data_IF_925540301820
#
_entry.id   IF_925540301820
#
_cell.length_a   1.000
_cell.length_b   1.000
_cell.length_c   1.000
_cell.angle_alpha   90.00
_cell.angle_beta   90.00
_cell.angle_gamma   90.00
#
_symmetry.space_group_name_H-M   'P 1'
#
loop_
_entity.id
_entity.type
_entity.pdbx_description
1 polymer ?
#
# COMPACT_ATOMS: atom_id res chain seq x y z
N UNK A 1 12.27 10.96 -33.67
CA UNK A 1 10.65 11.66 -33.56
C UNK A 1 10.72 12.07 -32.30
N UNK A 2 10.19 13.18 -32.72
CA UNK A 2 9.86 14.69 -31.31
C UNK A 2 8.53 13.68 -30.88
N UNK A 3 8.29 13.97 -29.21
CA UNK A 3 7.44 13.83 -28.74
C UNK A 3 7.35 15.09 -27.62
N UNK A 4 6.56 15.73 -27.71
CA UNK A 4 6.76 16.82 -26.78
C UNK A 4 5.92 16.70 -25.56
N UNK A 5 5.18 15.75 -25.37
CA UNK A 5 4.12 15.16 -24.32
C UNK A 5 4.74 14.04 -23.77
N UNK A 6 5.93 13.70 -23.77
CA UNK A 6 6.65 12.32 -23.37
C UNK A 6 7.38 12.82 -22.31
N UNK A 7 7.84 12.15 -21.53
CA UNK A 7 8.78 12.07 -20.69
C UNK A 7 9.88 11.67 -20.52
N UNK A 8 10.25 10.21 -21.52
CA UNK A 8 10.81 9.43 -21.89
C UNK A 8 12.28 10.11 -22.97
N UNK A 9 13.53 9.83 -22.45
CA UNK A 9 14.39 10.57 -23.24
C UNK A 9 14.63 9.50 -24.95
N UNK A 10 14.96 8.36 -24.37
CA UNK A 10 15.21 7.69 -25.17
C UNK A 10 13.89 6.11 -25.43
N UNK A 11 13.29 5.69 -26.49
CA UNK A 11 12.88 4.63 -26.87
C UNK A 11 13.13 3.42 -27.57
N UNK A 12 13.11 2.41 -27.34
CA UNK A 12 13.54 1.45 -28.55
C UNK A 12 12.79 -0.18 -28.04
N UNK A 13 12.58 -0.94 -29.05
CA UNK A 13 11.75 -1.94 -29.23
C UNK A 13 12.41 -3.33 -28.76
N UNK A 14 12.40 -3.83 -28.00
CA UNK A 14 13.34 -5.14 -26.94
C UNK A 14 13.10 -6.06 -28.22
N UNK A 15 14.33 -6.85 -28.14
CA UNK A 15 14.14 -7.88 -29.49
C UNK A 15 13.84 -8.95 -28.85
N UNK A 16 14.23 -9.53 -27.69
CA UNK A 16 13.17 -10.56 -27.18
C UNK A 16 11.73 -10.35 -26.50
N UNK A 17 10.94 -9.65 -26.09
CA UNK A 17 10.07 -9.69 -25.59
C UNK A 17 9.60 -8.78 -26.85
N UNK A 18 9.52 -8.11 -28.07
CA UNK A 18 9.07 -7.12 -29.11
C UNK A 18 8.30 -6.12 -28.18
N UNK A 19 8.20 -5.75 -26.86
CA UNK A 19 8.20 -4.88 -26.29
C UNK A 19 8.69 -3.54 -26.39
N UNK A 20 8.18 -1.78 -26.39
CA UNK A 20 8.76 -0.57 -26.60
C UNK A 20 9.40 -0.89 -24.87
N UNK A 21 10.78 -0.29 -24.72
CA UNK A 21 11.57 -0.10 -23.72
C UNK A 21 11.83 1.43 -23.74
N UNK A 22 11.75 2.08 -22.62
CA UNK A 22 11.55 3.70 -22.47
C UNK A 22 12.73 4.12 -21.07
N UNK A 23 14.08 4.60 -21.85
CA UNK A 23 14.47 5.69 -20.94
C UNK A 23 13.67 6.51 -20.11
N UNK A 24 13.44 6.88 -19.02
CA UNK A 24 12.88 8.13 -18.19
C UNK A 24 13.91 8.94 -17.44
N UNK A 25 13.28 9.97 -17.29
CA UNK A 25 13.93 11.21 -16.77
C UNK A 25 14.26 10.77 -14.83
N UNK A 26 14.88 10.98 -14.62
CA UNK A 26 15.23 10.39 -12.83
C UNK A 26 13.81 10.70 -11.95
N UNK A 27 13.43 10.08 -11.10
CA UNK A 27 12.48 10.16 -9.87
C UNK A 27 12.64 11.53 -9.28
N UNK A 28 14.05 12.43 -9.25
CA UNK A 28 14.07 13.19 -8.68
C UNK A 28 13.95 14.71 -9.44
N UNK A 29 13.89 14.78 -10.77
CA UNK A 29 14.03 15.83 -11.72
C UNK A 29 12.75 16.62 -11.12
N UNK A 30 12.65 18.19 -11.03
CA UNK A 30 11.53 18.94 -11.08
C UNK A 30 10.55 18.50 -11.62
N UNK A 31 10.17 18.18 -12.92
CA UNK A 31 8.43 17.48 -13.50
C UNK A 31 8.19 16.24 -13.22
N UNK A 32 9.23 15.49 -12.60
CA UNK A 32 8.66 13.57 -12.07
C UNK A 32 8.54 14.18 -10.72
N UNK A 33 8.62 15.26 -10.00
CA UNK A 33 8.59 15.28 -8.47
C UNK A 33 7.14 16.09 -8.82
N UNK A 34 6.87 17.21 -9.74
CA UNK A 34 5.50 17.53 -9.77
C UNK A 34 4.60 17.17 -10.01
N UNK A 35 4.74 15.94 -10.96
CA UNK A 35 3.77 15.51 -11.39
C UNK A 35 3.04 14.41 -10.44
N UNK A 36 4.17 14.16 -9.37
CA UNK A 36 3.82 13.05 -7.66
C UNK A 36 3.53 13.94 -7.24
N UNK A 37 3.37 15.02 -6.83
CA UNK A 37 3.05 16.38 -5.99
C UNK A 37 1.36 16.18 -6.57
N UNK A 38 1.54 16.29 -7.97
CA UNK A 38 0.10 16.99 -8.27
C UNK A 38 -1.19 15.36 -8.22
N UNK A 39 -0.32 14.53 -8.32
CA UNK A 39 -1.03 13.09 -7.98
C UNK A 39 -1.32 12.94 -6.29
N UNK A 40 -0.91 13.37 -5.30
CA UNK A 40 -0.54 13.51 -3.61
C UNK A 40 -2.09 14.33 -3.98
N UNK A 41 -2.08 15.56 -4.93
CA UNK A 41 -2.97 16.85 -4.36
C UNK A 41 -3.93 16.23 -4.47
N UNK A 42 -4.08 15.31 -6.10
CA UNK A 42 -5.63 15.03 -6.45
C UNK A 42 -6.04 13.90 -5.48
N UNK A 43 -5.73 13.38 -4.42
CA UNK A 43 -5.55 12.16 -3.36
C UNK A 43 -6.27 13.13 -2.54
N UNK A 44 -5.72 14.47 -1.97
CA UNK A 44 -6.52 14.79 -0.73
C UNK A 44 -8.23 15.85 -1.29
N UNK A 45 -7.95 15.50 -2.60
CA UNK A 45 -9.60 15.81 -3.05
C UNK A 45 -10.58 14.58 -2.94
N UNK A 46 -10.24 13.79 -2.58
CA UNK A 46 -11.00 12.00 -2.57
C UNK A 46 -11.94 12.17 -1.79
N UNK A 47 -13.26 12.18 -2.48
CA UNK A 47 -14.36 12.24 -1.46
C UNK A 47 -15.16 10.92 -1.41
N UNK A 48 -14.72 10.21 -0.56
CA UNK A 48 -15.25 8.57 0.10
C UNK A 48 -16.15 8.74 -0.11
N UNK A 49 -17.44 9.50 0.23
CA UNK A 49 -18.65 9.20 0.83
C UNK A 49 -19.39 9.18 -0.25
N UNK A 50 -19.08 11.06 -0.77
CA UNK A 50 -20.34 11.17 -2.52
C UNK A 50 -19.35 9.92 -3.72
N UNK A 51 -18.55 9.49 -3.61
CA UNK A 51 -18.01 8.45 -4.66
C UNK A 51 -18.47 7.07 -4.12
N UNK A 52 -18.47 6.63 -2.92
CA UNK A 52 -19.59 5.04 -2.11
C UNK A 52 -20.99 5.81 -2.78
N UNK A 53 -21.48 6.44 -2.53
CA UNK A 53 -22.91 6.72 -3.17
C UNK A 53 -23.38 6.92 -4.08
N UNK A 54 -22.36 7.30 -5.39
CA UNK A 54 -22.38 7.04 -6.64
C UNK A 54 -22.12 6.18 -6.88
N UNK A 55 -20.85 4.98 -6.61
CA UNK A 55 -21.24 3.26 -6.96
C UNK A 55 -22.56 3.17 -6.48
N UNK A 56 -23.02 2.66 -5.09
CA UNK A 56 -24.61 2.40 -4.47
C UNK A 56 -25.39 2.85 -5.63
N UNK A 57 -25.37 3.98 -6.08
CA UNK A 57 -26.52 4.12 -7.17
C UNK A 57 -26.45 3.67 -8.03
N UNK A 58 -25.26 3.13 -8.74
CA UNK A 58 -24.70 2.32 -9.76
C UNK A 58 -25.33 1.08 -9.97
N UNK A 59 -25.02 0.70 -8.66
CA UNK A 59 -24.86 -1.00 -8.70
C UNK A 59 -26.72 -1.27 -8.92
N UNK A 60 -27.48 -0.33 -8.88
CA UNK A 60 -28.73 -0.85 -8.97
C UNK A 60 -29.59 -0.20 -10.48
N UNK A 61 -28.85 0.16 -11.35
CA UNK A 61 -28.95 1.00 -12.74
C UNK A 61 -29.77 -0.13 -13.34
N UNK A 62 -31.12 0.22 -14.07
CA UNK A 62 -31.72 -0.49 -15.12
C UNK A 62 -30.64 -1.05 -16.53
N UNK A 63 -29.46 0.58 -16.71
CA UNK A 63 -28.55 -0.53 -17.73
C UNK A 63 -27.68 -1.00 -17.30
N UNK A 64 -27.25 -1.88 -18.10
CA UNK A 64 -26.14 -3.34 -17.40
C UNK A 64 -24.84 -2.75 -17.59
N UNK A 65 -24.45 -2.07 -18.47
CA UNK A 65 -23.64 -1.53 -18.90
C UNK A 65 -22.76 -0.76 -17.68
N UNK A 66 -23.94 -0.03 -17.08
CA UNK A 66 -23.23 1.12 -15.81
C UNK A 66 -23.65 0.28 -14.51
N UNK A 67 -24.19 -0.92 -14.65
CA UNK A 67 -23.84 -1.80 -13.28
C UNK A 67 -22.84 -2.36 -13.51
N UNK A 68 -22.50 -2.70 -14.50
CA UNK A 68 -21.25 -3.78 -14.50
C UNK A 68 -19.94 -3.02 -14.22
N UNK A 69 -19.54 -1.29 -14.71
CA UNK A 69 -18.89 -0.27 -14.38
C UNK A 69 -18.69 -0.36 -12.57
N UNK A 70 -19.71 0.12 -12.03
CA UNK A 70 -19.77 0.33 -10.65
C UNK A 70 -19.63 -0.35 -9.73
N UNK A 71 -20.17 -2.26 -10.50
CA UNK A 71 -19.33 -3.25 -9.51
C UNK A 71 -18.43 -3.25 -9.66
N UNK A 72 -17.62 -3.38 -10.72
CA UNK A 72 -15.91 -3.25 -10.73
C UNK A 72 -15.31 -2.23 -9.76
N UNK A 73 -15.98 -0.67 -10.14
CA UNK A 73 -15.99 0.35 -8.85
C UNK A 73 -15.89 -0.15 -7.32
N UNK A 74 -16.87 -0.61 -7.33
CA UNK A 74 -17.14 -1.16 -5.84
C UNK A 74 -15.64 -2.06 -5.25
N UNK A 75 -15.64 -3.47 -6.23
CA UNK A 75 -14.76 -4.22 -5.88
C UNK A 75 -13.23 -3.31 -5.76
N UNK A 76 -12.89 -2.70 -6.63
CA UNK A 76 -11.71 -1.69 -6.47
C UNK A 76 -11.65 -1.28 -5.11
N UNK A 77 -12.93 -0.60 -4.80
CA UNK A 77 -12.87 -0.12 -3.13
C UNK A 77 -12.71 -0.94 -2.26
N UNK A 78 -13.62 -1.88 -2.26
CA UNK A 78 -14.02 -2.71 -0.94
C UNK A 78 -12.32 -3.54 -0.66
N UNK A 79 -12.02 -4.00 -1.93
CA UNK A 79 -10.47 -5.12 -2.07
C UNK A 79 -9.43 -4.12 -2.37
N UNK A 80 -9.61 -2.45 -2.53
CA UNK A 80 -8.10 -2.25 -2.61
C UNK A 80 -7.42 -2.56 -3.89
N UNK A 81 -8.20 -3.53 -4.57
CA UNK A 81 -7.19 -3.59 -5.99
C UNK A 81 -6.99 -3.07 -6.65
N UNK A 82 -6.11 -2.98 -8.18
CA UNK A 82 -5.76 -2.17 -9.15
C UNK A 82 -6.85 -2.64 -9.83
N UNK A 83 -6.92 -1.86 -10.64
CA UNK A 83 -7.96 -1.99 -11.99
C UNK A 83 -8.12 -2.83 -12.55
N UNK A 84 -6.39 -3.20 -13.27
CA UNK A 84 -6.46 -4.20 -14.15
C UNK A 84 -6.01 -3.62 -15.69
N UNK A 85 -5.43 -3.55 -16.00
CA UNK A 85 -5.41 -3.44 -17.91
C UNK A 85 -5.30 -4.82 -18.48
N UNK A 86 -5.61 -4.68 -19.96
CA UNK A 86 -5.21 -6.02 -20.66
C UNK A 86 -3.55 -6.14 -20.56
N UNK A 87 -3.60 -7.59 -20.87
CA UNK A 87 -2.28 -8.31 -20.60
C UNK A 87 -2.27 -9.00 -22.59
N UNK A 88 -0.56 -9.05 -22.78
CA UNK A 88 -0.07 -9.67 -23.90
C UNK A 88 -0.48 -11.49 -23.20
N UNK A 89 -0.55 -12.20 -24.12
CA UNK A 89 -1.01 -13.88 -23.91
C UNK A 89 0.24 -14.12 -23.02
N UNK A 90 1.44 -13.88 -23.42
CA UNK A 90 2.47 -14.40 -22.95
C UNK A 90 3.26 -13.77 -21.71
N UNK A 91 2.05 -12.92 -21.10
CA UNK A 91 2.16 -12.43 -19.53
C UNK A 91 2.02 -13.51 -18.26
N UNK A 92 2.25 -13.27 -17.37
CA UNK A 92 1.66 -14.45 -16.13
C UNK A 92 0.31 -13.79 -15.86
N UNK A 93 -0.16 -14.83 -15.99
CA UNK A 93 -2.18 -14.66 -15.93
C UNK A 93 -2.15 -14.18 -14.51
N UNK A 94 -1.99 -12.90 -14.39
CA UNK A 94 -2.73 -11.76 -13.10
C UNK A 94 -3.34 -11.08 -13.44
N UNK A 95 -4.68 -10.44 -12.51
CA UNK A 95 -5.71 -10.08 -12.60
C UNK A 95 -5.53 -8.91 -12.23
N UNK A 96 -6.43 -7.61 -12.53
CA UNK A 96 -6.99 -6.69 -11.74
C UNK A 96 -8.74 -6.47 -11.49
N UNK A 97 -9.33 -5.43 -10.72
CA UNK A 97 -10.59 -5.43 -10.76
C UNK A 97 -11.67 -5.53 -12.66
N UNK A 98 -10.92 -4.86 -13.46
CA UNK A 98 -11.96 -5.07 -14.52
C UNK A 98 -11.17 -7.08 -15.13
N UNK A 99 -10.25 -7.10 -15.18
CA UNK A 99 -9.78 -8.47 -16.04
C UNK A 99 -10.55 -9.47 -14.74
N UNK A 100 -11.08 -9.89 -13.95
CA UNK A 100 -10.91 -10.60 -13.14
C UNK A 100 -11.83 -11.59 -14.06
N UNK A 101 -11.70 -12.80 -13.78
CA UNK A 101 -11.92 -14.30 -14.12
C UNK A 101 -12.88 -14.91 -13.73
N UNK A 102 -13.80 -15.74 -14.05
CA UNK A 102 -15.06 -16.21 -13.14
C UNK A 102 -14.57 -17.14 -12.48
N UNK A 103 -13.46 -17.96 -12.42
CA UNK A 103 -12.76 -18.88 -12.01
C UNK A 103 -12.08 -17.86 -11.14
N UNK A 104 -12.03 -16.97 -10.46
CA UNK A 104 -11.50 -16.08 -9.57
C UNK A 104 -12.54 -15.60 -8.09
N UNK A 105 -13.54 -15.83 -8.76
CA UNK A 105 -14.63 -15.72 -7.63
C UNK A 105 -15.51 -16.50 -7.77
N UNK A 106 -15.81 -16.93 -5.92
CA UNK A 106 -16.78 -17.90 -5.52
C UNK A 106 -17.75 -17.34 -4.78
N UNK A 107 -18.89 -17.36 -4.61
CA UNK A 107 -20.19 -16.93 -4.33
C UNK A 107 -20.87 -17.80 -2.66
N UNK A 108 -20.34 -17.58 -1.53
CA UNK A 108 -20.26 -18.42 -0.34
C UNK A 108 -21.32 -17.63 0.36
N UNK A 109 -22.57 -18.89 0.20
CA UNK A 109 -24.07 -17.96 0.52
C UNK A 109 -24.55 -16.57 0.24
N UNK A 110 -25.27 -16.09 1.11
CA UNK A 110 -25.71 -14.87 0.29
C UNK A 110 -25.39 -13.31 0.20
N UNK A 111 -23.95 -13.37 0.90
CA UNK A 111 -23.51 -12.41 1.45
C UNK A 111 -22.04 -12.50 1.74
N UNK A 112 -21.25 -13.47 1.42
CA UNK A 112 -20.07 -13.53 1.32
C UNK A 112 -19.71 -13.85 0.14
N UNK A 113 -17.97 -13.38 -0.92
CA UNK A 113 -17.86 -14.10 -1.96
C UNK A 113 -16.35 -13.99 -1.53
N UNK A 114 -15.64 -15.25 -1.87
CA UNK A 114 -14.30 -15.46 -1.99
C UNK A 114 -13.56 -15.28 -3.49
N UNK A 115 -12.57 -14.54 -3.07
CA UNK A 115 -11.94 -13.95 -4.47
C UNK A 115 -10.39 -14.63 -4.01
N UNK A 116 -9.81 -15.53 -5.21
CA UNK A 116 -8.65 -15.82 -4.64
C UNK A 116 -8.21 -15.87 -6.45
N UNK A 117 -7.06 -14.87 -6.98
CA UNK A 117 -6.29 -14.53 -7.84
C UNK A 117 -4.86 -14.58 -7.75
N UNK A 118 -4.07 -14.38 -8.55
CA UNK A 118 -2.50 -13.92 -8.95
C UNK A 118 -2.55 -12.37 -9.06
N UNK A 119 -2.22 -11.31 -8.21
CA UNK A 119 -2.37 -10.37 -8.83
C UNK A 119 -0.70 -9.59 -9.53
N UNK A 120 -0.84 -8.32 -9.64
CA UNK A 120 0.64 -7.94 -10.10
C UNK A 120 1.95 -8.20 -9.42
N UNK A 121 2.63 -8.52 -9.89
CA UNK A 121 3.88 -9.51 -9.88
C UNK A 121 3.70 -11.29 -8.87
N UNK A 122 2.55 -11.91 -9.37
CA UNK A 122 2.25 -13.05 -9.49
C UNK A 122 1.92 -13.04 -7.64
N UNK A 123 1.32 -11.94 -7.14
CA UNK A 123 1.30 -12.08 -5.65
C UNK A 123 -0.50 -12.75 -5.46
N UNK A 124 -0.22 -13.76 -4.66
CA UNK A 124 -1.84 -14.21 -4.87
C UNK A 124 -2.75 -13.63 -3.43
N UNK A 125 -3.78 -12.86 -4.26
CA UNK A 125 -4.73 -12.32 -3.25
C UNK A 125 -5.81 -13.37 -3.29
N UNK A 126 -5.94 -14.13 -1.89
CA UNK A 126 -7.43 -14.94 -1.35
C UNK A 126 -7.64 -14.27 -0.25
N UNK A 127 -9.26 -14.08 0.19
CA UNK A 127 -10.00 -13.37 1.07
C UNK A 127 -11.14 -13.93 0.72
N UNK A 128 -12.12 -13.93 1.46
CA UNK A 128 -13.76 -14.09 1.63
C UNK A 128 -14.02 -13.36 2.64
N UNK A 129 -15.01 -12.48 2.13
CA UNK A 129 -15.24 -10.74 2.38
C UNK A 129 -16.78 -10.92 2.13
N UNK A 130 -17.35 -10.19 2.98
CA UNK A 130 -19.59 -9.94 3.05
C UNK A 130 -19.18 -8.48 1.84
N UNK A 131 -20.03 -8.48 0.90
CA UNK A 131 -20.32 -8.01 0.00
C UNK A 131 -21.81 -7.25 0.17
N UNK A 132 -22.09 -6.40 -0.38
CA UNK A 132 -23.41 -5.73 -0.53
C UNK A 132 -24.36 -6.79 -1.20
N UNK A 133 -25.18 -6.93 -0.90
CA UNK A 133 -26.46 -7.63 -1.66
C UNK A 133 -26.77 -7.89 -2.78
N UNK A 134 -26.82 -6.45 -3.76
CA UNK A 134 -26.84 -6.84 -4.63
C UNK A 134 -25.71 -6.55 -5.70
N UNK A 135 -24.58 -6.64 -5.03
CA UNK A 135 -23.12 -6.84 -5.66
C UNK A 135 -23.52 -8.45 -5.58
N UNK A 136 -23.62 -9.56 -5.08
CA UNK A 136 -24.38 -10.78 -4.96
C UNK A 136 -24.79 -10.92 -6.20
N UNK A 137 -26.07 -10.29 -6.67
CA UNK A 137 -26.77 -10.74 -7.68
C UNK A 137 -26.43 -10.20 -8.78
N UNK A 138 -25.53 -8.95 -8.93
CA UNK A 138 -24.61 -8.49 -10.16
C UNK A 138 -23.69 -9.43 -10.39
N UNK A 139 -22.62 -9.95 -9.32
CA UNK A 139 -21.82 -11.28 -9.82
C UNK A 139 -22.34 -12.09 -10.23
N UNK A 140 -23.62 -12.72 -9.73
CA UNK A 140 -24.43 -14.32 -10.42
C UNK A 140 -24.75 -13.52 -11.59
N UNK A 141 -25.86 -12.81 -11.93
CA UNK A 141 -26.22 -12.11 -13.38
C UNK A 141 -24.60 -12.29 -14.83
N UNK A 142 -23.81 -11.83 -14.23
CA UNK A 142 -22.66 -11.48 -14.78
C UNK A 142 -21.60 -12.17 -14.92
N UNK A 143 -21.98 -13.56 -14.22
CA UNK A 143 -21.26 -14.73 -14.10
C UNK A 143 -21.58 -15.27 -15.86
N UNK A 144 -22.41 -15.18 -16.07
CA UNK A 144 -23.81 -16.00 -17.16
C UNK A 144 -23.07 -14.81 -18.16
N UNK A 145 -22.46 -15.23 -18.72
CA UNK A 145 -21.55 -14.86 -19.87
C UNK A 145 -20.77 -15.70 -20.78
N UNK A 146 -20.19 -15.75 -22.37
CA UNK A 146 -19.74 -16.82 -22.85
C UNK A 146 -17.93 -16.73 -22.52
N UNK A 147 -17.66 -15.94 -21.88
CA UNK A 147 -16.04 -15.22 -21.81
C UNK A 147 -15.73 -16.18 -20.12
N UNK A 148 -14.30 -16.18 -20.41
CA UNK A 148 -13.62 -16.57 -19.18
C UNK A 148 -13.82 -15.17 -17.95
N UNK A 149 -13.78 -14.11 -18.65
CA UNK A 149 -13.63 -12.95 -17.67
C UNK A 149 -14.92 -12.35 -17.15
N UNK A 150 -15.08 -12.00 -16.17
CA UNK A 150 -16.31 -11.82 -15.58
C UNK A 150 -17.00 -10.56 -15.74
N UNK A 151 -15.79 -9.89 -16.78
CA UNK A 151 -16.42 -8.51 -17.45
C UNK A 151 -15.42 -7.58 -18.38
N UNK A 152 -16.05 -8.46 -19.77
CA UNK A 152 -15.41 -9.06 -21.00
C UNK A 152 -15.66 -7.31 -21.26
N UNK A 153 -16.40 -6.63 -21.33
CA UNK A 153 -16.91 -5.39 -21.79
C UNK A 153 -16.18 -4.10 -20.99
N UNK A 154 -15.82 -4.09 -19.71
CA UNK A 154 -15.30 -3.02 -18.94
C UNK A 154 -14.04 -3.43 -19.36
N UNK A 155 -13.27 -2.07 -19.45
CA UNK A 155 -12.04 -1.40 -19.71
C UNK A 155 -11.69 -0.06 -18.70
N UNK A 156 -10.64 0.01 -17.98
CA UNK A 156 -10.23 0.90 -16.89
C UNK A 156 -10.94 2.00 -17.30
N UNK A 157 -10.73 2.69 -18.86
CA UNK A 157 -11.28 3.87 -18.99
C UNK A 157 -12.71 4.56 -18.65
N UNK A 158 -13.64 3.65 -18.84
CA UNK A 158 -15.28 3.43 -18.45
C UNK A 158 -15.06 3.98 -17.34
N UNK A 159 -14.01 3.17 -16.20
CA UNK A 159 -14.34 2.96 -14.52
C UNK A 159 -13.81 4.17 -14.17
N UNK A 160 -12.58 5.03 -14.54
CA UNK A 160 -11.96 5.67 -14.67
C UNK A 160 -13.59 7.02 -14.96
N UNK A 161 -13.92 7.44 -16.15
CA UNK A 161 -15.34 8.17 -16.71
C UNK A 161 -16.16 8.11 -15.66
N UNK A 162 -16.48 7.06 -15.29
CA UNK A 162 -17.74 6.95 -13.86
C UNK A 162 -17.00 7.49 -12.66
N UNK A 163 -16.01 7.43 -12.40
CA UNK A 163 -15.10 8.24 -11.19
C UNK A 163 -14.95 9.52 -10.94
N UNK A 164 -14.51 9.94 -12.47
CA UNK A 164 -14.14 11.40 -12.52
C UNK A 164 -15.57 12.30 -12.91
N UNK A 165 -16.93 11.45 -12.66
CA UNK A 165 -18.38 12.27 -12.72
C UNK A 165 -18.08 13.03 -11.68
N UNK A 166 -17.91 12.67 -10.59
CA UNK A 166 -17.62 12.97 -8.83
C UNK A 166 -16.74 13.98 -8.56
N UNK A 167 -15.49 13.67 -9.19
CA UNK A 167 -14.41 14.12 -8.93
C UNK A 167 -13.25 14.18 -10.16
N UNK A 168 -13.37 15.59 -10.58
CA UNK A 168 -12.57 15.72 -11.99
C UNK A 168 -11.30 15.18 -11.96
N UNK A 169 -10.59 14.60 -12.64
CA UNK A 169 -9.76 13.98 -12.44
C UNK A 169 -9.42 12.16 -11.98
N UNK A 170 -10.02 11.96 -11.21
CA UNK A 170 -9.78 11.13 -10.05
C UNK A 170 -10.30 9.36 -11.03
N UNK A 171 -9.11 8.89 -10.45
CA UNK A 171 -9.02 7.34 -11.19
C UNK A 171 -9.01 6.48 -10.20
N UNK A 172 -9.23 5.30 -10.73
CA UNK A 172 -9.35 3.99 -9.78
C UNK A 172 -7.89 3.57 -8.95
N UNK A 173 -6.60 4.83 -9.67
CA UNK A 173 -5.36 4.50 -8.92
C UNK A 173 -5.25 5.37 -8.17
N UNK A 174 -6.45 6.75 -7.61
CA UNK A 174 -6.08 7.58 -6.57
C UNK A 174 -6.47 6.19 -5.40
N UNK A 175 -7.39 5.55 -5.31
CA UNK A 175 -8.37 4.89 -3.86
C UNK A 175 -7.06 4.46 -3.28
N UNK A 176 -6.21 3.67 -4.28
CA UNK A 176 -5.03 2.79 -3.31
C UNK A 176 -4.29 4.31 -2.46
N UNK A 177 -3.84 4.96 -3.10
CA UNK A 177 -3.40 6.40 -2.38
C UNK A 177 -4.22 7.35 -1.42
N UNK A 178 -4.89 7.36 -1.76
CA UNK A 178 -5.48 7.79 -0.16
C UNK A 178 -5.86 6.88 0.66
N UNK A 179 -6.47 5.84 0.56
CA UNK A 179 -6.50 4.75 1.38
C UNK A 179 -4.96 4.09 2.08
N UNK A 180 -3.92 4.27 1.62
CA UNK A 180 -2.59 4.08 2.10
C UNK A 180 -2.26 5.15 2.87
N UNK A 181 -2.82 6.34 2.35
CA UNK A 181 -2.28 7.64 3.32
C UNK A 181 -2.83 7.63 4.43
N UNK A 182 -4.37 7.48 4.19
CA UNK A 182 -5.58 7.80 5.55
C UNK A 182 -4.87 6.96 6.78
N UNK A 183 -5.18 5.75 6.26
CA UNK A 183 -4.40 4.47 7.18
C UNK A 183 -3.22 4.66 7.75
N UNK A 184 -2.27 5.34 7.27
CA UNK A 184 -1.16 5.96 7.78
C UNK A 184 -1.30 7.07 8.30
N UNK A 185 -2.37 7.95 8.58
CA UNK A 185 -2.45 9.04 9.42
C UNK A 185 -3.30 8.44 10.52
N UNK A 186 -4.29 7.71 10.74
CA UNK A 186 -4.93 6.87 11.06
C UNK A 186 -4.18 6.47 12.50
N UNK A 187 -3.53 5.35 11.89
CA UNK A 187 -2.60 4.64 12.85
C UNK A 187 -1.13 5.26 13.34
N UNK A 188 -0.67 6.36 13.19
CA UNK A 188 0.15 7.60 13.72
C UNK A 188 -0.85 8.32 14.94
N UNK A 189 -1.64 8.41 14.47
CA UNK A 189 -2.64 8.91 15.59
C UNK A 189 -3.16 7.94 17.18
N UNK A 190 -3.28 6.74 16.60
CA UNK A 190 -3.93 5.65 16.89
C UNK A 190 -2.25 5.47 18.24
N UNK A 191 -1.06 5.67 17.44
CA UNK A 191 -0.05 5.33 18.29
C UNK A 191 0.08 6.36 19.66
N UNK A 192 -0.23 7.34 19.18
CA UNK A 192 -0.33 8.32 20.12
C UNK A 192 0.91 8.75 20.73
N UNK A 193 2.27 8.83 19.70
CA UNK A 193 3.17 8.79 20.69
C UNK A 193 4.15 10.36 20.53
N UNK A 194 4.38 10.26 21.77
CA UNK A 194 4.60 12.52 22.23
C UNK A 194 6.18 12.51 22.16
N UNK A 195 6.28 14.35 22.00
CA UNK A 195 7.87 14.34 21.21
C UNK A 195 8.66 13.95 23.10
N UNK A 196 8.28 13.31 23.91
CA UNK A 196 9.04 13.10 25.18
C UNK A 196 9.08 11.88 24.52
N UNK A 197 8.39 11.17 24.12
CA UNK A 197 8.75 9.58 24.09
C UNK A 197 10.20 9.31 23.19
N UNK A 198 10.68 8.25 23.71
CA UNK A 198 11.92 7.62 22.93
C UNK A 198 11.47 7.31 21.77
N UNK A 199 12.61 7.98 21.03
CA UNK A 199 13.25 8.16 19.40
C UNK A 199 13.09 6.62 18.66
N UNK A 200 12.84 5.13 19.49
CA UNK A 200 12.65 4.34 19.36
C UNK A 200 10.83 3.72 19.25
N UNK A 201 10.19 4.41 20.26
CA UNK A 201 8.67 4.11 19.71
C UNK A 201 8.32 5.03 18.06
N UNK A 202 9.18 6.30 18.50
CA UNK A 202 8.22 6.95 17.30
C UNK A 202 8.88 6.34 16.14
N UNK A 203 9.93 5.70 15.76
CA UNK A 203 10.23 4.98 14.48
C UNK A 203 9.54 3.44 14.47
N UNK A 204 9.04 2.58 15.99
CA UNK A 204 8.14 2.23 15.18
C UNK A 204 6.84 1.92 14.98
N UNK A 205 6.45 3.38 15.90
CA UNK A 205 4.62 3.96 14.99
C UNK A 205 5.11 4.19 13.55
N UNK A 206 6.38 5.08 13.13
CA UNK A 206 5.62 5.60 11.75
C UNK A 206 6.04 3.66 10.89
N UNK A 207 7.06 2.45 11.30
CA UNK A 207 7.03 1.10 10.68
C UNK A 207 5.64 0.63 10.71
N UNK A 208 4.91 0.90 11.79
CA UNK A 208 3.62 0.61 11.81
C UNK A 208 2.80 0.53 11.08
N UNK A 209 2.59 1.92 10.82
CA UNK A 209 1.58 2.58 10.03
C UNK A 209 1.93 2.78 8.59
N UNK A 210 3.22 2.54 8.55
CA UNK A 210 3.62 2.13 7.14
C UNK A 210 2.70 0.39 6.43
N UNK A 211 2.96 -0.34 7.81
CA UNK A 211 2.66 -1.65 7.68
C UNK A 211 1.34 -1.75 7.41
N UNK A 212 0.61 -1.55 7.81
CA UNK A 212 -1.09 -1.13 8.06
C UNK A 212 -1.28 -0.91 7.11
N UNK A 213 -0.19 0.55 5.63
CA UNK A 213 -0.78 0.80 4.47
C UNK A 213 0.00 -0.33 3.54
N UNK A 214 0.64 -1.33 3.94
CA UNK A 214 0.93 -2.18 2.73
C UNK A 214 0.11 -3.36 3.41
N UNK A 215 -0.70 -3.99 4.33
CA UNK A 215 -1.71 -4.54 4.84
C UNK A 215 -2.94 -4.37 3.99
N UNK A 216 -2.95 -3.45 4.13
CA UNK A 216 -4.83 -2.96 3.15
C UNK A 216 -4.48 -2.94 1.99
N UNK A 217 -3.44 -2.64 1.15
CA UNK A 217 -3.08 -2.70 -0.03
C UNK A 217 -2.95 -3.99 -0.67
N UNK A 218 -2.64 -4.93 0.14
CA UNK A 218 -1.74 -6.30 0.08
C UNK A 218 -0.45 -6.64 -0.67
N UNK A 219 0.67 -5.83 -0.53
CA UNK A 219 2.08 -5.54 -0.94
C UNK A 219 2.70 -6.40 -0.52
N UNK A 220 2.40 -7.84 -0.59
CA UNK A 220 2.92 -9.43 -0.58
C UNK A 220 3.90 -9.23 -0.80
N UNK A 221 5.22 -9.54 -0.45
CA UNK A 221 6.39 -10.48 -0.95
C UNK A 221 6.84 -12.01 -0.08
N UNK A 222 7.48 -12.50 -1.09
CA UNK A 222 8.13 -13.94 -0.41
C UNK A 222 9.61 -13.22 0.85
N UNK A 223 9.29 -13.66 1.86
CA UNK A 223 10.10 -13.70 2.77
C UNK A 223 11.70 -13.67 2.35
N UNK A 224 13.20 -13.12 2.85
CA UNK A 224 14.37 -13.77 2.41
C UNK A 224 14.60 -15.24 3.34
N UNK A 225 15.23 -16.60 1.92
CA UNK A 225 15.45 -17.42 2.82
C UNK A 225 16.34 -17.43 4.13
N UNK A 226 16.81 -16.53 4.91
CA UNK A 226 17.63 -16.09 5.63
C UNK A 226 16.75 -15.26 6.90
N UNK A 227 15.21 -15.18 6.67
CA UNK A 227 14.40 -14.32 7.20
C UNK A 227 14.49 -15.46 9.07
N UNK A 228 14.18 -16.38 8.91
CA UNK A 228 14.09 -17.34 10.32
C UNK A 228 15.45 -17.19 11.25
N UNK A 229 17.03 -17.80 10.42
CA UNK A 229 18.08 -17.14 11.51
C UNK A 229 17.85 -15.88 11.87
N UNK A 230 17.31 -14.49 11.41
CA UNK A 230 18.13 -13.41 11.33
C UNK A 230 16.90 -13.51 12.55
N UNK A 231 15.68 -14.10 12.43
CA UNK A 231 14.72 -13.56 13.95
C UNK A 231 14.99 -14.37 15.16
N UNK A 232 15.62 -15.41 14.50
CA UNK A 232 15.72 -15.87 16.40
C UNK A 232 17.29 -15.31 17.03
N UNK A 233 18.61 -15.01 16.34
CA UNK A 233 19.21 -14.28 16.56
C UNK A 233 18.67 -13.01 17.42
N UNK A 234 17.87 -12.40 16.92
CA UNK A 234 17.15 -11.11 17.41
C UNK A 234 16.14 -11.81 18.64
N UNK A 235 15.64 -12.65 18.92
CA UNK A 235 15.05 -13.43 19.85
C UNK A 235 15.78 -13.65 21.01
N UNK A 236 17.03 -14.46 20.64
CA UNK A 236 18.42 -14.63 21.50
C UNK A 236 18.74 -13.12 22.21
N UNK A 237 18.94 -12.16 21.40
CA UNK A 237 19.64 -11.03 22.12
C UNK A 237 18.37 -10.36 22.85
N UNK A 238 17.27 -10.84 22.75
CA UNK A 238 15.90 -10.19 23.55
C UNK A 238 16.06 -11.35 25.03
N UNK A 239 16.11 -12.93 24.41
CA UNK A 239 16.26 -13.40 26.06
C UNK A 239 17.55 -13.28 26.39
N UNK A 240 18.73 -13.26 26.05
CA UNK A 240 19.72 -12.66 26.93
C UNK A 240 19.70 -11.59 27.25
N UNK A 241 19.18 -10.52 27.02
CA UNK A 241 18.78 -9.22 27.72
C UNK A 241 17.97 -9.01 29.17
N UNK A 242 17.02 -10.33 29.18
CA UNK A 242 16.02 -10.81 30.35
C UNK A 242 16.89 -11.19 31.16
N UNK A 243 17.38 -12.16 30.74
CA UNK A 243 17.77 -13.05 31.86
C UNK A 243 19.43 -11.94 32.16
N UNK A 244 19.58 -11.08 31.50
CA UNK A 244 21.11 -10.43 32.31
C UNK A 244 20.06 -8.98 33.24
N UNK A 245 18.75 -8.70 32.87
CA UNK A 245 18.12 -7.72 33.85
C UNK A 245 17.82 -8.95 35.20
N UNK A 246 17.35 -9.79 35.26
CA UNK A 246 17.03 -11.20 36.27
C UNK A 246 18.19 -11.30 37.21
N UNK A 247 19.43 -11.52 36.65
CA UNK A 247 20.74 -11.57 37.28
C UNK A 247 21.32 -10.35 38.09
N UNK A 248 20.60 -9.78 37.27
CA UNK A 248 21.36 -8.10 37.72
C UNK A 248 20.12 -7.59 39.25
N UNK A 249 19.19 -7.87 39.18
CA UNK A 249 17.96 -7.67 40.46
C UNK A 249 18.04 -8.91 41.19
N UNK A 250 18.68 -9.70 41.15
CA UNK A 250 19.17 -10.82 42.39
C UNK A 250 20.55 -10.63 42.81
N UNK A 251 21.57 -9.60 42.29
CA UNK A 251 22.30 -9.36 43.17
C UNK A 251 22.50 -7.94 43.98
N UNK A 252 23.01 -7.79 44.54
CA UNK A 252 23.76 -6.89 46.32
C UNK A 252 24.15 -5.99 45.44
N UNK A 253 24.46 -5.40 44.15
CA UNK A 253 25.53 -4.53 43.63
C UNK A 253 24.70 -3.28 43.99
N UNK A 254 25.77 -2.27 44.98
CA UNK A 254 25.29 -0.76 45.20
C UNK A 254 25.38 0.10 43.63
N UNK A 255 23.95 0.96 43.37
CA UNK A 255 23.79 1.52 42.04
C UNK A 255 23.06 1.02 41.40
N UNK A 256 22.86 -0.66 41.56
CA UNK A 256 21.83 -1.20 40.45
C UNK A 256 20.62 -0.82 39.59
N UNK A 257 20.02 0.69 40.64
CA UNK A 257 18.39 1.10 39.70
C UNK A 257 18.95 1.52 38.34
N UNK A 258 20.11 2.79 38.13
CA UNK A 258 20.62 3.20 36.88
C UNK A 258 20.62 2.07 35.89
N UNK A 259 21.08 1.13 35.90
CA UNK A 259 21.96 0.46 35.10
C UNK A 259 20.45 -0.70 34.54
N UNK A 260 19.86 -1.08 35.72
CA UNK A 260 18.97 -1.96 35.23
C UNK A 260 17.66 -1.18 34.67
N UNK A 261 17.52 0.41 34.90
CA UNK A 261 16.75 1.56 33.75
C UNK A 261 16.99 1.67 32.59
N UNK A 262 18.57 1.53 31.96
CA UNK A 262 19.34 1.40 31.01
C UNK A 262 18.65 0.02 30.47
N UNK A 263 18.89 -1.28 30.99
CA UNK A 263 18.67 -2.26 30.52
C UNK A 263 16.94 -2.42 29.68
N UNK A 264 16.15 -2.21 31.10
CA UNK A 264 15.12 -2.49 30.43
C UNK A 264 14.52 -1.41 29.03
N UNK A 265 15.39 -0.29 28.99
CA UNK A 265 14.68 0.69 27.68
C UNK A 265 15.57 -0.10 26.95
N UNK A 266 16.49 -0.44 26.51
CA UNK A 266 17.42 -1.50 25.84
C UNK A 266 16.48 -2.30 25.63
N UNK A 267 15.79 -3.28 26.54
CA UNK A 267 14.68 -4.21 26.52
C UNK A 267 13.79 -3.88 25.73
N UNK A 268 13.52 -3.51 25.89
CA UNK A 268 11.40 -2.07 25.47
C UNK A 268 12.08 -1.89 23.70
N UNK A 269 13.28 -1.42 23.20
CA UNK A 269 13.75 -1.21 21.91
C UNK A 269 13.75 -2.34 21.31
N UNK A 270 14.58 -3.19 21.87
CA UNK A 270 14.85 -4.91 20.91
C UNK A 270 13.41 -5.55 20.95
N UNK A 271 12.61 -5.41 22.18
CA UNK A 271 11.65 -6.05 21.87
C UNK A 271 10.81 -5.38 20.85
N UNK A 272 10.63 -4.10 20.06
CA UNK A 272 9.31 -3.43 19.63
C UNK A 272 10.34 -4.04 18.16
N UNK A 273 11.49 -4.05 17.95
CA UNK A 273 12.44 -4.24 17.14
C UNK A 273 12.08 -5.69 16.28
N UNK A 274 11.95 -6.39 17.48
CA UNK A 274 11.43 -8.23 17.26
C UNK A 274 10.31 -8.17 16.57
N UNK A 275 9.82 -7.62 17.26
CA UNK A 275 7.90 -7.48 16.84
C UNK A 275 7.63 -7.12 15.38
N UNK A 276 8.38 -6.00 14.95
CA UNK A 276 8.26 -5.32 13.61
C UNK A 276 8.35 -6.34 12.75
N UNK A 277 9.92 -6.99 12.89
CA UNK A 277 10.56 -8.11 12.06
C UNK A 277 9.27 -9.15 12.00
N UNK A 278 8.96 -9.73 13.12
CA UNK A 278 7.59 -10.69 12.64
C UNK A 278 6.89 -10.25 11.74
N UNK A 279 6.17 -8.93 12.30
CA UNK A 279 5.00 -8.58 11.38
C UNK A 279 4.94 -8.24 10.05
N UNK A 280 6.44 -7.66 9.84
CA UNK A 280 6.75 -7.23 7.92
C UNK A 280 7.62 -8.49 7.27
N UNK A 281 7.21 -9.59 7.88
CA UNK A 281 8.07 -10.79 7.24
C UNK A 281 7.99 -10.52 6.17
N UNK A 282 6.56 -10.82 5.57
CA UNK A 282 6.19 -11.19 4.09
C UNK A 282 5.67 -9.72 3.84
N UNK A 283 5.79 -8.79 4.39
CA UNK A 283 5.63 -7.38 3.25
C UNK A 283 6.09 -6.33 2.78
N UNK A 284 5.93 -5.41 1.80
CA UNK A 284 6.64 -5.16 0.97
C UNK A 284 6.62 -3.38 1.25
N UNK A 285 7.16 -3.00 2.51
CA UNK A 285 6.78 -0.94 2.68
C UNK A 285 7.96 -0.30 2.08
N UNK A 286 8.51 -1.08 1.20
CA UNK A 286 9.21 0.02 0.31
C UNK A 286 8.39 0.31 -0.70
N UNK A 287 7.32 -0.67 -1.51
CA UNK A 287 5.96 -0.38 -2.47
C UNK A 287 5.44 0.68 -1.93
N UNK A 288 4.51 0.52 -0.85
CA UNK A 288 3.90 1.44 0.37
C UNK A 288 4.38 2.82 -0.08
N UNK A 289 5.41 3.05 0.99
CA UNK A 289 6.16 4.03 1.32
C UNK A 289 6.53 5.06 -0.37
N UNK A 290 7.36 4.35 -1.03
CA UNK A 290 7.39 5.07 -2.09
C UNK A 290 6.63 5.14 -3.31
N UNK A 291 5.74 4.85 -2.89
CA UNK A 291 4.76 4.98 -4.29
C UNK A 291 2.90 5.12 -3.88
N UNK A 292 2.49 5.25 -2.67
CA UNK A 292 1.16 5.34 -2.38
C UNK A 292 0.97 6.26 -0.94
N UNK A 293 1.77 6.53 0.00
CA UNK A 293 2.02 7.21 0.89
C UNK A 293 2.12 8.54 0.69
N UNK A 294 1.18 9.51 0.96
CA UNK A 294 1.63 11.45 1.10
C UNK A 294 2.69 11.28 2.01
N UNK A 295 3.97 11.69 1.47
CA UNK A 295 5.12 11.53 2.36
C UNK A 295 4.94 13.10 3.30
N UNK A 296 3.95 13.95 3.28
CA UNK A 296 3.89 15.15 3.87
C UNK A 296 2.97 15.01 5.56
N UNK A 297 2.61 13.76 5.46
CA UNK A 297 1.40 12.91 6.41
C UNK A 297 3.08 12.46 7.51
N UNK A 298 4.23 11.91 6.67
CA UNK A 298 5.36 11.47 7.49
C UNK A 298 5.96 13.08 8.29
N UNK A 299 5.93 14.15 6.84
CA UNK A 299 6.61 14.88 7.42
C UNK A 299 6.23 15.92 8.43
N UNK A 300 5.07 16.16 8.16
CA UNK A 300 3.61 16.79 9.73
C UNK A 300 3.84 16.12 10.89
N UNK A 301 3.92 14.74 10.75
CA UNK A 301 3.84 14.11 12.11
C UNK A 301 5.34 13.76 12.48
N UNK A 302 6.14 13.43 11.74
CA UNK A 302 7.74 13.68 12.52
C UNK A 302 8.28 15.29 13.25
N UNK A 303 7.78 16.24 12.28
CA UNK A 303 7.99 17.71 13.22
C UNK A 303 7.18 17.71 14.25
N UNK A 304 5.71 17.11 14.49
CA UNK A 304 5.13 17.12 15.84
C UNK A 304 6.13 16.71 16.79
N UNK A 305 5.91 15.14 16.72
CA UNK A 305 7.03 14.14 17.48
C UNK A 305 8.68 14.20 17.64
N UNK A 306 8.80 15.45 16.71
CA UNK A 306 10.51 15.58 16.70
C UNK A 306 10.95 14.72 16.80
N UNK A 307 10.56 13.43 15.77
CA UNK A 307 11.91 12.82 14.79
C UNK A 307 12.34 13.15 13.59
N UNK A 308 13.78 13.02 13.55
CA UNK A 308 14.25 13.23 12.00
C UNK A 308 13.63 12.06 11.13
N UNK A 309 13.29 12.84 9.70
CA UNK A 309 12.67 12.02 9.19
C UNK A 309 13.75 11.22 8.25
N UNK A 310 14.70 11.15 8.30
CA UNK A 310 15.91 10.30 7.70
C UNK A 310 15.72 9.22 8.65
N UNK A 311 14.94 8.80 9.76
CA UNK A 311 14.72 7.81 10.31
C UNK A 311 13.42 7.05 9.41
N UNK A 312 12.62 7.45 8.88
CA UNK A 312 11.76 7.03 8.04
C UNK A 312 11.91 6.76 6.75
N UNK A 313 12.64 7.93 5.85
CA UNK A 313 12.82 7.78 4.67
C UNK A 313 14.45 7.78 4.33
N UNK A 314 14.84 6.57 3.20
CA UNK A 314 16.28 6.26 2.79
C UNK A 314 16.43 7.68 2.11
N UNK A 315 17.73 8.24 1.95
CA UNK A 315 18.33 8.81 0.86
C UNK A 315 17.37 8.88 -0.35
N UNK A 316 17.47 7.89 -0.76
CA UNK A 316 16.94 7.95 -2.46
C UNK A 316 15.47 8.43 -2.35
N UNK A 317 14.54 7.91 -1.69
CA UNK A 317 13.54 8.69 -1.41
C UNK A 317 13.29 9.77 -0.80
N UNK A 318 14.31 10.47 0.30
CA UNK A 318 14.63 11.84 0.40
C UNK A 318 14.62 12.95 -0.50
N UNK A 319 15.40 12.16 -1.53
CA UNK A 319 15.74 13.12 -3.13
C UNK A 319 14.23 13.15 -3.67
N UNK A 320 14.12 12.16 -3.81
CA UNK A 320 12.40 12.10 -4.61
C UNK A 320 11.74 12.97 -3.82
N UNK A 321 11.66 12.94 -2.87
CA UNK A 321 10.30 13.90 -2.22
C UNK A 321 10.74 14.99 -1.54
N UNK A 322 12.00 15.39 -1.97
CA UNK A 322 12.18 16.93 -1.56
C UNK A 322 11.48 17.41 -1.28
N UNK A 323 10.28 17.90 -2.78
CA UNK A 323 9.11 18.93 -2.24
C UNK A 323 8.26 18.94 -1.51
N UNK A 324 8.18 17.39 -0.45
CA UNK A 324 7.16 17.37 0.60
C UNK A 324 7.73 17.50 2.14
N UNK A 325 8.97 17.19 2.05
CA UNK A 325 9.91 17.00 3.09
C UNK A 325 10.71 17.46 3.58
N UNK A 326 10.68 19.26 2.77
CA UNK A 326 11.70 20.14 3.21
C UNK A 326 13.26 20.03 2.85
N UNK A 327 13.48 19.20 2.40
CA UNK A 327 15.16 18.67 2.02
C UNK A 327 15.58 19.66 0.54
N UNK A 328 16.37 20.52 0.53
CA UNK A 328 16.65 21.03 -0.60
C UNK A 328 16.85 19.97 -1.66
N UNK A 329 16.21 20.49 -2.90
CA UNK A 329 16.81 19.43 -4.47
C UNK A 329 18.01 19.92 -4.43
N UNK A 330 18.80 18.42 -4.67
CA UNK A 330 20.04 18.41 -5.46
C UNK A 330 20.33 19.41 -6.13
N UNK A 331 21.73 20.37 -5.81
CA UNK A 331 21.73 21.10 -6.91
C UNK A 331 22.39 20.80 -8.16
#
# INVERSE_FOLDING_TARGET
>A
VWEPDSLWIARWRDKLTGKMKYVWISDTAPLKQEREKQKFELAKKFKPSKIKEHIEKGLSSPDPLLRKIATVAYLIDLLKIRVGDEKDPDELDTVGATTLKKSNVKIVGERKVEFDFLGKGAVRFHKTIEVHPQVVKNLQEFMNNDSDRLFPDIRCEQVNEFLGQIVPGITAKVFRTYYATEEVRRTLEEQGVKKTDPEYKKVFAAKLANLRAAEILHHKKTPPKNWKERLERRAEKVRALEEKIRLLQQSKVRRKKERLAKLREKLREQKLRLELMRRTRDYNLGTSLKSYINPEVYASWARKVGLDIKKIYPKTLQRKFAWALGTEPPA
#
